data_IF_906952995603
#
_entry.id   IF_906952995603
#
_cell.length_a   1.000
_cell.length_b   1.000
_cell.length_c   1.000
_cell.angle_alpha   90.00
_cell.angle_beta   90.00
_cell.angle_gamma   90.00
#
_symmetry.space_group_name_H-M   'P 1'
#
loop_
_entity.id
_entity.type
_entity.pdbx_description
1 polymer ?
#
# COMPACT_ATOMS: atom_id res chain seq x y z
N UNK A 1 27.47 7.29 -10.49
CA UNK A 1 26.27 5.76 -10.58
C UNK A 1 25.83 6.23 -12.13
N UNK A 2 24.70 5.27 -11.90
CA UNK A 2 23.86 5.10 -12.84
C UNK A 2 22.85 6.01 -12.58
N UNK A 3 22.59 7.04 -11.34
CA UNK A 3 22.29 8.20 -11.54
C UNK A 3 22.93 9.23 -11.89
N UNK A 4 24.06 9.80 -12.12
CA UNK A 4 24.91 10.83 -12.74
C UNK A 4 25.51 11.47 -11.60
N UNK A 5 25.57 10.76 -10.31
CA UNK A 5 26.24 11.30 -9.23
C UNK A 5 27.40 10.67 -9.16
N UNK A 6 27.88 11.71 -8.68
CA UNK A 6 29.52 11.71 -8.37
C UNK A 6 30.10 11.95 -7.12
N UNK A 7 31.36 11.31 -6.93
CA UNK A 7 31.80 11.60 -5.60
C UNK A 7 33.47 11.28 -5.25
N UNK A 8 33.81 12.33 -4.91
CA UNK A 8 35.79 12.34 -4.80
C UNK A 8 36.08 12.00 -3.50
N UNK A 9 37.29 11.12 -3.52
CA UNK A 9 38.21 11.15 -1.69
C UNK A 9 39.47 11.12 -2.37
N UNK A 10 40.40 11.43 -1.13
CA UNK A 10 41.56 11.73 -1.42
C UNK A 10 41.90 10.89 0.39
N UNK A 11 43.10 10.08 -0.16
CA UNK A 11 43.48 8.75 0.57
C UNK A 11 44.81 9.47 1.47
N UNK A 12 45.60 8.49 1.71
CA UNK A 12 47.50 8.25 1.93
C UNK A 12 48.00 8.87 0.46
N UNK A 13 48.92 9.26 0.46
CA UNK A 13 50.05 9.68 -0.23
C UNK A 13 50.49 8.05 -0.33
N UNK A 14 50.78 7.56 -2.31
CA UNK A 14 51.64 6.47 -2.71
C UNK A 14 53.07 6.23 -1.70
N UNK A 15 53.35 5.23 -1.56
CA UNK A 15 54.51 5.20 -1.41
C UNK A 15 55.28 4.23 -2.28
N UNK A 16 57.26 4.23 -1.97
CA UNK A 16 58.08 3.47 -2.90
C UNK A 16 57.91 1.76 -2.90
N UNK A 17 57.72 0.93 -3.48
CA UNK A 17 57.15 -0.11 -3.65
C UNK A 17 58.27 -1.22 -3.45
N UNK A 18 58.95 -1.77 -2.01
CA UNK A 18 59.85 -2.68 -1.58
C UNK A 18 59.83 -3.90 -2.14
N UNK A 19 58.43 -4.54 -2.37
CA UNK A 19 58.21 -5.95 -3.26
C UNK A 19 57.52 -6.04 -4.52
N UNK A 20 56.32 -5.33 -4.75
CA UNK A 20 55.31 -5.28 -5.51
C UNK A 20 55.13 -4.22 -5.72
N UNK A 21 55.00 -3.33 -6.92
CA UNK A 21 54.17 -2.26 -7.39
C UNK A 21 52.58 -2.44 -7.39
N UNK A 22 51.54 -1.67 -7.03
CA UNK A 22 50.30 -1.81 -7.25
C UNK A 22 50.26 -1.38 -8.99
N UNK A 23 49.94 -2.89 -9.36
CA UNK A 23 48.78 -2.67 -10.87
C UNK A 23 47.34 -2.26 -10.69
N UNK A 24 47.36 -1.71 -12.21
CA UNK A 24 45.91 -1.33 -12.45
C UNK A 24 44.78 -2.69 -12.04
N UNK A 25 45.29 -3.54 -12.43
CA UNK A 25 44.34 -5.00 -12.24
C UNK A 25 44.08 -5.17 -11.02
N UNK A 26 45.66 -5.35 -9.92
CA UNK A 26 45.17 -5.74 -8.51
C UNK A 26 44.34 -4.53 -7.60
N UNK A 27 44.67 -3.13 -8.21
CA UNK A 27 43.83 -2.05 -7.71
C UNK A 27 42.27 -2.13 -7.84
N UNK A 28 41.90 -3.01 -9.24
CA UNK A 28 40.72 -3.06 -9.76
C UNK A 28 40.14 -3.80 -8.90
N UNK A 29 40.77 -5.42 -8.62
CA UNK A 29 40.59 -6.12 -7.58
C UNK A 29 39.78 -6.21 -6.10
N UNK A 30 40.75 -5.22 -5.80
CA UNK A 30 40.84 -4.64 -4.52
C UNK A 30 39.29 -4.06 -4.49
N UNK A 31 39.27 -2.88 -5.39
CA UNK A 31 37.52 -1.93 -5.26
C UNK A 31 36.76 -2.67 -5.95
N UNK A 32 36.54 -3.55 -6.56
CA UNK A 32 35.27 -4.55 -6.62
C UNK A 32 34.98 -5.27 -5.51
N UNK A 33 35.68 -5.12 -4.53
CA UNK A 33 35.06 -6.13 -2.59
C UNK A 33 34.11 -5.00 -2.25
N UNK A 34 32.45 -4.73 -2.96
CA UNK A 34 32.06 -3.72 -2.68
C UNK A 34 30.92 -4.55 -1.24
N UNK A 35 31.14 -5.57 -0.98
CA UNK A 35 30.46 -6.77 -0.27
C UNK A 35 30.00 -5.70 0.81
N UNK A 36 28.22 -6.00 1.40
CA UNK A 36 27.88 -5.70 2.40
C UNK A 36 27.19 -3.92 1.47
N UNK A 37 27.12 -3.62 0.54
CA UNK A 37 26.98 -2.18 0.24
C UNK A 37 25.92 -2.96 -1.24
N UNK A 38 24.99 -1.71 -1.27
CA UNK A 38 24.50 -2.15 -3.00
C UNK A 38 24.67 -1.59 -3.95
N UNK A 39 26.33 -1.66 -4.09
CA UNK A 39 26.84 -1.20 -4.76
C UNK A 39 28.00 -2.22 -5.68
N UNK A 40 27.90 -2.29 -6.96
CA UNK A 40 29.30 -3.18 -7.56
C UNK A 40 30.38 -1.98 -8.51
N UNK A 41 31.29 -2.20 -8.91
CA UNK A 41 32.06 -1.57 -10.32
C UNK A 41 31.60 -2.26 -11.14
N UNK A 42 31.66 -1.27 -12.21
CA UNK A 42 31.14 -1.24 -13.29
C UNK A 42 32.09 -1.33 -14.31
N UNK A 43 32.70 -0.16 -14.11
CA UNK A 43 34.10 0.05 -14.64
C UNK A 43 35.19 0.51 -14.34
N UNK A 44 36.34 0.77 -14.29
CA UNK A 44 37.27 0.93 -13.80
C UNK A 44 38.44 1.79 -14.75
N UNK A 45 38.78 2.88 -14.28
CA UNK A 45 40.11 3.40 -15.06
C UNK A 45 40.86 4.09 -13.94
N UNK A 46 42.53 3.58 -14.32
CA UNK A 46 42.98 4.00 -13.20
C UNK A 46 44.69 4.44 -13.71
N UNK A 47 45.12 5.33 -13.55
CA UNK A 47 46.63 5.72 -14.18
C UNK A 47 47.69 5.81 -12.68
N UNK A 48 48.48 4.75 -12.58
CA UNK A 48 49.36 4.49 -11.34
C UNK A 48 51.19 4.25 -12.13
N UNK A 49 51.43 5.49 -11.14
CA UNK A 49 53.22 5.38 -11.31
C UNK A 49 53.93 4.56 -11.17
N UNK A 50 54.69 3.93 -12.08
CA UNK A 50 55.61 2.91 -11.75
C UNK A 50 56.40 2.47 -10.69
N UNK A 51 56.41 2.15 -9.56
CA UNK A 51 57.44 1.74 -8.66
C UNK A 51 56.66 1.95 -7.41
N UNK A 52 55.17 2.24 -7.68
CA UNK A 52 54.55 3.05 -6.31
C UNK A 52 53.84 2.00 -5.65
N UNK A 53 53.12 2.16 -4.87
CA UNK A 53 52.12 0.75 -4.01
C UNK A 53 51.22 1.65 -2.54
N UNK A 54 50.40 0.93 -2.55
CA UNK A 54 49.11 1.66 -1.62
C UNK A 54 49.01 -0.26 -0.75
N UNK A 55 49.39 0.63 0.41
CA UNK A 55 48.70 -0.76 1.60
C UNK A 55 46.85 -1.10 1.52
N UNK A 56 46.99 -2.15 1.49
CA UNK A 56 45.83 -2.67 1.29
C UNK A 56 44.97 -2.11 2.10
N UNK A 57 45.30 -1.81 3.26
CA UNK A 57 44.24 -0.88 4.40
C UNK A 57 43.84 0.37 3.62
N UNK A 58 44.75 0.91 3.32
CA UNK A 58 44.71 2.29 2.50
C UNK A 58 43.11 2.68 1.34
N UNK A 59 43.39 1.21 0.54
CA UNK A 59 42.92 1.09 -0.66
C UNK A 59 41.04 0.94 0.01
N UNK A 60 41.02 0.18 1.07
CA UNK A 60 40.07 -0.30 1.69
C UNK A 60 39.16 0.73 2.16
N UNK A 61 40.04 1.59 2.48
CA UNK A 61 39.55 2.97 3.27
C UNK A 61 39.00 4.11 2.56
N UNK A 62 39.76 4.53 1.30
CA UNK A 62 39.39 4.96 -0.06
C UNK A 62 38.00 4.45 -0.18
N UNK A 63 38.18 3.40 -0.53
CA UNK A 63 36.42 2.87 -1.15
C UNK A 63 35.47 2.34 -0.05
N UNK A 64 35.68 2.52 1.26
CA UNK A 64 34.91 2.55 1.97
C UNK A 64 34.09 4.03 2.25
N UNK A 65 35.03 4.95 1.82
CA UNK A 65 34.90 6.77 2.34
C UNK A 65 34.27 6.81 0.87
N UNK A 66 34.36 6.58 -0.31
CA UNK A 66 33.49 6.67 -1.32
C UNK A 66 32.41 6.41 -1.66
N UNK A 67 31.89 5.18 -1.30
CA UNK A 67 30.60 4.07 -0.92
C UNK A 67 29.87 5.22 -0.15
N UNK A 68 30.56 5.32 0.67
CA UNK A 68 29.48 6.07 2.12
C UNK A 68 29.43 7.51 1.86
N UNK A 69 30.10 8.20 0.77
CA UNK A 69 29.72 9.26 0.70
C UNK A 69 28.67 9.41 -0.72
N UNK A 70 29.02 8.44 -1.51
CA UNK A 70 27.88 7.93 -2.91
C UNK A 70 26.56 8.20 -2.05
N UNK A 71 26.31 6.60 -1.18
CA UNK A 71 25.46 6.80 -0.30
C UNK A 71 24.42 7.75 0.59
N UNK A 72 25.52 8.35 0.68
CA UNK A 72 25.28 9.56 1.19
C UNK A 72 24.59 11.29 0.30
N UNK A 73 24.65 11.06 -0.73
CA UNK A 73 25.02 11.95 -2.22
C UNK A 73 23.22 11.32 -2.08
N UNK A 74 23.06 9.82 -2.93
CA UNK A 74 21.98 9.55 -3.01
C UNK A 74 20.37 9.27 -2.44
N UNK A 75 20.86 9.47 -0.63
CA UNK A 75 20.00 9.21 -0.02
C UNK A 75 19.28 10.63 0.33
N UNK A 76 19.99 11.61 -0.01
CA UNK A 76 19.29 13.28 0.12
C UNK A 76 18.08 12.97 -0.65
N UNK A 77 16.90 13.06 -0.34
CA UNK A 77 15.51 13.74 -0.99
C UNK A 77 15.49 15.23 -1.60
N UNK A 78 14.84 14.88 -2.81
CA UNK A 78 15.21 16.25 -3.66
C UNK A 78 14.47 17.10 -2.50
N UNK A 79 15.25 18.65 -2.73
CA UNK A 79 14.35 19.56 -2.35
C UNK A 79 12.72 19.70 -2.69
N UNK A 80 11.98 19.53 -1.97
CA UNK A 80 10.60 19.78 -2.59
C UNK A 80 10.71 21.19 -3.32
N UNK A 81 10.01 21.37 -4.89
CA UNK A 81 9.95 22.72 -4.84
C UNK A 81 8.85 23.15 -4.70
N UNK A 82 8.41 23.94 -3.81
CA UNK A 82 7.61 25.00 -3.37
C UNK A 82 6.52 25.54 -4.53
N UNK A 83 5.57 24.61 -4.11
CA UNK A 83 4.38 25.01 -5.45
C UNK A 83 3.58 25.80 -5.24
N UNK A 84 2.62 27.02 -6.14
CA UNK A 84 1.61 27.51 -5.46
C UNK A 84 0.80 26.53 -5.03
N UNK A 85 -0.09 26.89 -4.13
CA UNK A 85 -1.03 25.77 -3.57
C UNK A 85 -2.71 25.86 -4.49
N UNK A 86 -3.07 24.79 -5.03
CA UNK A 86 -4.08 25.10 -5.93
C UNK A 86 -5.41 25.24 -5.16
N UNK A 87 -6.19 25.85 -5.03
CA UNK A 87 -7.59 25.45 -4.49
C UNK A 87 -8.25 24.26 -5.00
N UNK A 88 -8.48 22.78 -4.66
CA UNK A 88 -9.28 21.95 -4.84
C UNK A 88 -10.79 22.55 -5.30
N UNK A 89 -11.43 22.24 -6.22
CA UNK A 89 -12.90 22.88 -6.34
C UNK A 89 -13.52 22.23 -5.60
N UNK A 90 -14.34 22.33 -4.36
CA UNK A 90 -15.28 22.07 -3.78
C UNK A 90 -16.61 21.97 -4.67
N UNK A 91 -16.86 20.67 -4.88
CA UNK A 91 -18.58 20.62 -5.61
C UNK A 91 -19.62 19.95 -4.86
N UNK A 92 -20.37 20.66 -4.61
CA UNK A 92 -21.65 20.57 -3.83
C UNK A 92 -22.54 18.71 -4.46
N UNK A 93 -22.70 18.51 -3.49
CA UNK A 93 -24.05 17.30 -3.55
C UNK A 93 -25.20 17.41 -4.55
N UNK A 94 -25.43 15.95 -4.86
CA UNK A 94 -27.11 16.32 -5.27
C UNK A 94 -27.57 16.35 -3.74
N UNK A 95 -29.25 17.16 -4.23
CA UNK A 95 -29.93 17.41 -3.09
C UNK A 95 -30.70 15.87 -3.31
N UNK A 96 -30.38 14.94 -3.05
CA UNK A 96 -31.72 13.36 -3.17
C UNK A 96 -31.82 12.94 -1.48
N UNK A 97 -32.47 11.80 -0.86
CA UNK A 97 -32.64 11.90 0.15
C UNK A 97 -31.10 10.75 0.57
N UNK A 98 -31.09 11.06 1.46
CA UNK A 98 -29.81 9.34 2.28
C UNK A 98 -30.65 7.97 2.12
N UNK A 99 -30.00 7.25 0.81
CA UNK A 99 -30.24 5.58 1.24
C UNK A 99 -29.40 5.16 1.89
N UNK A 100 -29.93 3.71 2.45
CA UNK A 100 -29.68 3.09 3.82
C UNK A 100 -28.53 2.21 3.06
N UNK A 101 -27.67 2.09 3.55
CA UNK A 101 -26.27 1.13 3.13
C UNK A 101 -26.27 0.24 4.61
N UNK A 102 -25.79 -1.30 4.04
CA UNK A 102 -25.19 -1.86 5.50
C UNK A 102 -24.27 -2.95 5.12
N UNK A 103 -23.29 -3.18 5.81
CA UNK A 103 -22.71 -3.72 6.41
C UNK A 103 -22.80 -4.59 7.01
N UNK A 104 -22.54 -6.09 7.20
CA UNK A 104 -22.53 -7.50 7.69
C UNK A 104 -20.96 -8.07 7.80
N UNK A 105 -21.16 -8.39 8.87
CA UNK A 105 -19.40 -9.26 9.27
C UNK A 105 -19.36 -10.84 9.13
N UNK A 106 -21.10 -11.18 9.01
CA UNK A 106 -21.26 -12.92 8.74
C UNK A 106 -22.73 -12.88 8.06
N UNK A 107 -22.80 -13.82 7.77
CA UNK A 107 -24.04 -14.46 6.87
C UNK A 107 -25.32 -14.33 8.23
N UNK A 108 -24.89 -14.66 9.23
CA UNK A 108 -26.29 -15.19 10.11
C UNK A 108 -26.74 -13.46 10.62
N UNK A 109 -26.06 -12.49 10.33
CA UNK A 109 -26.73 -11.02 10.42
C UNK A 109 -27.50 -10.73 9.60
N UNK A 110 -27.85 -11.76 8.43
CA UNK A 110 -28.35 -11.23 7.00
C UNK A 110 -30.31 -12.01 7.58
N UNK A 111 -30.43 -11.10 8.53
CA UNK A 111 -31.68 -11.40 8.92
C UNK A 111 -33.31 -10.99 8.46
N UNK A 112 -34.27 -11.80 8.00
CA UNK A 112 -35.56 -10.70 7.64
C UNK A 112 -35.52 -9.57 7.65
N UNK A 113 -35.90 -9.32 9.22
CA UNK A 113 -36.05 -8.07 9.11
C UNK A 113 -34.95 -6.58 8.85
N UNK A 114 -33.64 -7.29 8.53
CA UNK A 114 -32.82 -6.33 8.11
C UNK A 114 -33.05 -6.76 6.26
N UNK A 115 -33.73 -7.72 5.67
CA UNK A 115 -33.72 -7.57 4.31
C UNK A 115 -34.96 -6.72 4.27
N UNK A 116 -35.93 -6.84 5.06
CA UNK A 116 -37.04 -5.90 4.99
C UNK A 116 -36.90 -4.45 4.94
N UNK A 117 -35.68 -3.49 5.60
CA UNK A 117 -35.36 -2.82 5.15
C UNK A 117 -34.95 -2.15 3.80
N UNK A 118 -34.70 -2.81 3.06
CA UNK A 118 -34.16 -2.64 1.52
C UNK A 118 -33.07 -1.82 1.67
N UNK A 119 -32.22 -2.82 2.51
CA UNK A 119 -30.81 -1.34 1.91
C UNK A 119 -30.52 -1.12 0.42
N UNK A 120 -29.78 -0.26 0.11
CA UNK A 120 -29.64 0.17 -1.23
C UNK A 120 -28.74 -0.62 -1.42
N UNK A 121 -27.58 -0.68 -0.78
CA UNK A 121 -26.41 -1.87 -0.55
C UNK A 121 -26.07 -3.25 0.39
N UNK A 122 -25.65 -4.03 0.48
CA UNK A 122 -25.82 -4.74 1.72
C UNK A 122 -24.06 -5.31 1.02
N UNK A 123 -22.50 -4.89 2.38
CA UNK A 123 -21.80 -4.91 1.76
C UNK A 123 -21.71 -6.38 2.91
N UNK A 124 -21.37 -7.76 2.15
CA UNK A 124 -20.77 -8.68 2.89
C UNK A 124 -19.09 -9.22 2.32
N UNK A 125 -18.44 -9.68 3.75
CA UNK A 125 -17.15 -9.94 3.22
C UNK A 125 -17.12 -11.46 2.62
N UNK A 126 -15.74 -11.08 1.57
CA UNK A 126 -16.13 -12.06 0.52
C UNK A 126 -15.60 -13.06 1.36
N UNK A 127 -15.27 -13.79 1.99
CA UNK A 127 -15.25 -15.05 2.66
C UNK A 127 -16.90 -15.75 2.74
N UNK A 128 -17.36 -14.71 3.31
CA UNK A 128 -18.90 -15.15 4.05
C UNK A 128 -20.03 -15.29 2.64
N UNK A 129 -19.66 -14.42 1.43
CA UNK A 129 -20.04 -15.04 0.24
C UNK A 129 -19.29 -16.13 -0.16
N UNK A 130 -18.38 -16.47 -0.12
CA UNK A 130 -18.01 -17.89 -1.03
C UNK A 130 -18.59 -18.85 -0.47
N UNK A 131 -18.68 -18.84 1.29
CA UNK A 131 -19.48 -19.87 1.93
C UNK A 131 -20.65 -19.85 2.25
N UNK A 132 -21.41 -19.07 2.06
CA UNK A 132 -22.62 -18.92 1.99
C UNK A 132 -23.02 -18.40 0.89
N UNK A 133 -23.37 -18.70 -0.62
CA UNK A 133 -23.53 -18.18 -1.64
C UNK A 133 -25.48 -18.18 -1.58
N UNK A 134 -25.91 -18.62 -0.86
CA UNK A 134 -27.44 -18.53 -0.86
C UNK A 134 -28.01 -17.14 -0.71
N UNK A 135 -26.96 -16.10 0.02
CA UNK A 135 -26.57 -15.03 0.45
C UNK A 135 -27.40 -13.94 -0.57
N UNK A 136 -26.91 -14.28 -2.46
CA UNK A 136 -27.26 -13.51 -3.27
C UNK A 136 -28.57 -13.39 -3.41
N UNK A 137 -29.25 -15.17 -3.52
CA UNK A 137 -30.77 -14.70 -3.74
C UNK A 137 -32.25 -14.74 -2.47
N UNK A 138 -31.00 -14.18 -1.38
CA UNK A 138 -32.17 -13.59 -0.24
C UNK A 138 -32.60 -12.29 -0.73
N UNK A 139 -31.81 -11.54 -1.41
CA UNK A 139 -31.76 -10.24 -1.52
C UNK A 139 -32.66 -9.55 -2.13
N UNK A 140 -33.29 -8.63 -1.60
CA UNK A 140 -34.74 -7.55 -2.22
C UNK A 140 -34.22 -7.25 -3.31
N UNK A 141 -35.17 -6.87 -4.47
CA UNK A 141 -35.11 -6.04 -5.35
C UNK A 141 -34.77 -5.06 -5.41
N UNK A 142 -34.16 -4.36 -6.20
CA UNK A 142 -33.08 -2.89 -5.85
C UNK A 142 -31.99 -2.74 -4.75
N UNK A 143 -31.94 -4.03 -3.96
CA UNK A 143 -30.38 -4.10 -3.41
C UNK A 143 -29.48 -4.40 -4.24
N UNK A 144 -27.97 -3.64 -4.17
CA UNK A 144 -26.87 -4.34 -4.73
C UNK A 144 -26.28 -4.75 -3.67
N UNK A 145 -25.35 -5.95 -4.25
CA UNK A 145 -24.92 -6.83 -3.41
C UNK A 145 -23.17 -6.12 -3.89
N UNK A 146 -22.68 -5.75 -2.84
CA UNK A 146 -21.15 -5.91 -2.54
C UNK A 146 -20.56 -6.29 -1.78
N UNK A 147 -19.50 -6.85 -2.22
CA UNK A 147 -18.35 -7.62 -1.46
C UNK A 147 -17.18 -6.88 -0.64
N UNK A 148 -17.22 -6.99 0.54
CA UNK A 148 -15.97 -6.56 1.36
C UNK A 148 -14.89 -7.36 0.75
N UNK A 149 -13.48 -6.58 0.83
CA UNK A 149 -12.13 -7.40 0.52
C UNK A 149 -11.79 -6.95 2.09
N UNK A 150 -11.05 -8.10 2.46
CA UNK A 150 -9.52 -8.34 3.39
C UNK A 150 -9.17 -7.19 2.89
N UNK A 151 -8.87 -6.32 4.51
CA UNK A 151 -7.96 -5.08 4.19
C UNK A 151 -6.23 -5.50 3.98
N UNK A 152 -5.69 -6.46 4.77
CA UNK A 152 -4.43 -7.16 4.06
C UNK A 152 -4.52 -8.38 2.88
N UNK A 153 -4.10 -8.30 2.32
CA UNK A 153 -3.95 -9.77 1.24
C UNK A 153 -2.51 -10.09 1.28
N UNK A 154 -1.79 -11.48 1.67
CA UNK A 154 -0.64 -11.74 1.00
C UNK A 154 -0.51 -12.28 -0.37
N UNK A 155 0.64 -12.28 -0.59
CA UNK A 155 1.14 -12.92 -1.89
C UNK A 155 -0.03 -14.47 -1.37
N UNK A 156 0.52 -15.17 -1.04
CA UNK A 156 0.40 -16.74 -0.56
C UNK A 156 -1.37 -16.82 -0.75
N UNK A 157 -2.12 -15.75 -0.18
CA UNK A 157 -3.31 -15.58 -0.41
C UNK A 157 -4.39 -15.08 -1.76
N UNK A 158 -3.12 -14.56 -2.20
CA UNK A 158 -3.77 -13.90 -3.40
C UNK A 158 -4.74 -14.77 -4.18
N UNK A 159 -3.98 -15.54 -4.54
CA UNK A 159 -4.94 -16.91 -5.75
C UNK A 159 -5.99 -17.06 -4.84
N UNK A 160 -6.45 -17.35 -3.78
CA UNK A 160 -7.99 -18.11 -2.87
C UNK A 160 -8.81 -16.48 -2.79
N UNK A 161 -8.63 -15.11 -3.10
CA UNK A 161 -8.89 -14.02 -3.01
C UNK A 161 -9.31 -13.75 -4.80
N UNK A 162 -8.53 -14.00 -5.18
CA UNK A 162 -9.24 -14.14 -6.73
C UNK A 162 -9.92 -15.17 -7.04
N UNK A 163 -10.42 -16.33 -6.80
CA UNK A 163 -11.12 -17.54 -6.91
C UNK A 163 -12.08 -16.54 -6.35
N UNK A 164 -12.37 -16.35 -4.93
CA UNK A 164 -13.47 -16.03 -4.12
C UNK A 164 -14.46 -14.85 -5.05
N UNK A 165 -13.37 -13.84 -5.05
CA UNK A 165 -14.04 -12.72 -6.47
C UNK A 165 -14.52 -13.34 -7.60
N UNK A 166 -14.10 -14.21 -8.14
CA UNK A 166 -14.72 -14.75 -9.39
C UNK A 166 -16.30 -15.43 -8.65
N UNK A 167 -16.00 -16.13 -7.71
CA UNK A 167 -17.75 -16.62 -7.51
C UNK A 167 -18.26 -15.63 -6.92
N UNK A 168 -18.11 -14.73 -6.67
CA UNK A 168 -18.74 -13.53 -5.93
C UNK A 168 -19.19 -12.63 -7.14
N UNK A 169 -18.44 -12.38 -8.33
CA UNK A 169 -18.96 -12.18 -9.77
C UNK A 169 -19.99 -12.90 -10.27
N UNK A 170 -20.06 -14.46 -9.90
CA UNK A 170 -21.11 -15.33 -11.03
C UNK A 170 -22.68 -15.32 -9.70
N UNK A 171 -22.34 -14.84 -8.42
CA UNK A 171 -23.65 -14.61 -7.41
C UNK A 171 -23.83 -13.08 -8.27
N UNK A 172 -23.84 -12.08 -8.83
CA UNK A 172 -24.38 -11.30 -8.83
C UNK A 172 -23.38 -9.61 -8.53
N UNK A 173 -22.41 -9.86 -7.81
CA UNK A 173 -22.05 -9.16 -6.74
C UNK A 173 -21.68 -7.96 -8.13
N UNK A 174 -22.02 -6.78 -8.24
CA UNK A 174 -21.70 -5.83 -8.55
C UNK A 174 -20.33 -4.62 -8.44
N UNK A 175 -20.74 -4.80 -7.10
CA UNK A 175 -19.22 -4.23 -6.87
C UNK A 175 -18.38 -4.67 -5.39
N UNK A 176 -17.53 -3.72 -5.32
CA UNK A 176 -16.58 -4.48 -4.05
C UNK A 176 -15.88 -3.08 -3.48
N UNK A 177 -15.94 -3.25 -1.76
CA UNK A 177 -15.67 -2.31 -0.90
C UNK A 177 -14.40 -2.89 -0.67
N UNK A 178 -13.18 -1.76 -1.02
CA UNK A 178 -11.97 -1.50 -0.43
C UNK A 178 -11.56 -0.71 0.59
N UNK A 179 -10.50 -0.37 1.30
CA UNK A 179 -9.93 0.02 2.35
C UNK A 179 -8.46 0.13 1.98
N UNK A 180 -8.01 -0.49 0.80
CA UNK A 180 -6.22 -0.30 0.48
C UNK A 180 -6.17 0.02 -1.30
N UNK A 181 -5.67 0.94 -1.01
CA UNK A 181 -5.29 1.41 -2.15
C UNK A 181 -4.69 0.33 -3.60
N UNK A 182 -3.70 -0.46 -2.98
CA UNK A 182 -3.15 -1.27 -3.65
C UNK A 182 -4.47 -2.54 -4.55
N UNK A 183 -5.58 -2.76 -3.99
CA UNK A 183 -6.05 -3.57 -4.18
C UNK A 183 -7.14 -2.37 -5.14
N UNK A 184 -6.98 -1.43 -5.35
CA UNK A 184 -8.44 -0.71 -6.67
C UNK A 184 -7.83 -1.07 -8.07
N UNK A 185 -7.20 -0.80 -8.41
CA UNK A 185 -6.54 -1.64 -9.90
C UNK A 185 -6.49 -3.25 -10.10
N UNK A 186 -6.64 -3.98 -9.24
CA UNK A 186 -6.58 -5.49 -9.18
C UNK A 186 -8.22 -5.36 -9.70
N UNK A 187 -8.78 -4.79 -8.56
CA UNK A 187 -10.36 -4.94 -8.55
C UNK A 187 -10.89 -4.62 -9.45
N UNK A 188 -10.36 -3.59 -10.62
CA UNK A 188 -11.06 -2.91 -11.73
C UNK A 188 -10.91 -3.63 -12.80
N UNK A 189 -9.61 -4.31 -12.68
CA UNK A 189 -9.06 -5.42 -14.02
C UNK A 189 -9.82 -6.30 -14.04
N UNK A 190 -10.81 -7.09 -12.80
CA UNK A 190 -11.90 -8.06 -12.90
C UNK A 190 -13.43 -7.51 -13.02
N UNK A 191 -13.37 -6.04 -13.54
CA UNK A 191 -14.60 -5.23 -14.03
C UNK A 191 -15.74 -5.40 -12.90
N UNK A 192 -15.07 -4.95 -11.55
CA UNK A 192 -15.98 -4.65 -10.81
C UNK A 192 -16.00 -2.95 -10.56
N UNK A 193 -17.35 -2.55 -9.98
CA UNK A 193 -17.45 -1.26 -9.74
C UNK A 193 -16.96 -0.87 -7.97
N UNK A 194 -15.60 -0.33 -7.85
CA UNK A 194 -15.18 0.01 -6.70
C UNK A 194 -15.37 1.04 -6.05
N UNK A 195 -16.18 1.19 -4.62
CA UNK A 195 -16.51 1.70 -3.25
C UNK A 195 -15.24 1.17 -2.52
N UNK A 196 -15.04 2.82 -2.03
CA UNK A 196 -14.21 3.27 -1.21
C UNK A 196 -14.12 3.26 0.33
N UNK A 197 -13.83 2.32 1.49
CA UNK A 197 -13.93 1.63 2.36
C UNK A 197 -13.45 3.00 3.30
N UNK A 198 -13.65 2.99 4.64
CA UNK A 198 -12.61 3.51 5.55
C UNK A 198 -11.18 3.91 5.75
N UNK A 199 -11.20 2.57 5.08
CA UNK A 199 -9.44 2.58 5.38
C UNK A 199 -8.49 3.25 4.24
N UNK A 200 -9.65 3.79 3.46
CA UNK A 200 -8.90 4.91 2.78
C UNK A 200 -8.81 6.53 3.10
N UNK A 201 -9.03 6.44 3.92
CA UNK A 201 -8.86 8.07 5.08
C UNK A 201 -9.52 9.00 4.05
N UNK A 202 -10.71 8.96 3.82
CA UNK A 202 -10.95 10.12 3.22
C UNK A 202 -11.65 11.53 4.26
N UNK A 203 -10.69 12.17 4.38
CA UNK A 203 -10.21 13.52 5.04
C UNK A 203 -10.37 14.90 4.60
N UNK A 204 -10.62 14.98 3.30
CA UNK A 204 -10.13 16.14 2.94
C UNK A 204 -10.59 16.39 1.22
N UNK A 205 -10.87 17.04 0.80
CA UNK A 205 -11.66 17.25 -0.75
C UNK A 205 -10.20 16.92 -1.81
N UNK A 206 -8.75 17.16 -1.24
CA UNK A 206 -7.87 16.58 -2.50
C UNK A 206 -7.72 15.03 -2.55
N UNK A 207 -8.31 13.97 -1.30
CA UNK A 207 -8.20 12.59 -1.20
C UNK A 207 -9.84 12.49 -2.21
N UNK A 208 -10.54 12.79 -2.21
CA UNK A 208 -11.80 12.81 -2.98
C UNK A 208 -11.70 12.95 -4.29
N UNK A 209 -10.42 14.28 -4.79
CA UNK A 209 -10.79 14.17 -6.21
C UNK A 209 -9.73 13.34 -6.66
N UNK A 210 -8.96 12.90 -6.33
CA UNK A 210 -7.19 11.64 -6.47
C UNK A 210 -8.55 10.28 -6.30
N UNK A 211 -9.42 9.59 -5.40
CA UNK A 211 -10.06 8.66 -5.89
C UNK A 211 -11.36 8.85 -7.33
N UNK A 212 -11.44 9.90 -7.36
CA UNK A 212 -12.47 10.03 -8.32
C UNK A 212 -11.62 9.87 -9.47
N UNK A 213 -10.46 10.34 -9.43
CA UNK A 213 -9.62 9.80 -10.54
C UNK A 213 -9.67 8.69 -11.06
N UNK A 214 -9.27 7.95 -10.29
CA UNK A 214 -9.50 6.53 -9.90
C UNK A 214 -10.33 5.81 -10.40
N UNK A 215 -11.22 6.42 -10.54
CA UNK A 215 -12.88 6.22 -11.11
C UNK A 215 -13.87 5.18 -9.89
N UNK A 216 -13.34 5.72 -8.12
CA UNK A 216 -14.20 4.92 -7.97
C UNK A 216 -15.81 5.43 -7.59
N UNK A 217 -16.71 4.44 -7.32
CA UNK A 217 -18.22 4.71 -6.84
C UNK A 217 -18.45 5.52 -6.11
N UNK A 218 -17.93 5.09 -4.92
CA UNK A 218 -18.55 5.71 -3.51
C UNK A 218 -17.59 5.98 -3.29
N UNK A 219 -17.56 6.76 -1.63
CA UNK A 219 -16.53 6.78 -0.43
C UNK A 219 -16.96 6.98 0.98
N UNK A 220 -17.10 6.06 1.87
CA UNK A 220 -16.75 6.26 2.71
C UNK A 220 -16.08 7.08 4.06
N UNK A 221 -16.66 8.30 4.08
CA UNK A 221 -15.56 9.04 4.63
C UNK A 221 -15.19 8.45 6.44
N UNK A 222 -14.05 9.11 6.56
CA UNK A 222 -12.85 9.16 7.87
C UNK A 222 -14.72 9.19 9.27
N UNK A 223 -14.35 8.56 9.44
CA UNK A 223 -15.27 8.60 11.02
C UNK A 223 -14.52 9.37 11.95
N UNK A 224 -13.33 9.83 11.56
CA UNK A 224 -13.25 11.03 12.45
C UNK A 224 -13.42 12.50 12.15
N UNK A 225 -14.29 12.72 11.18
CA UNK A 225 -14.79 14.12 10.64
C UNK A 225 -15.66 14.23 11.26
N UNK A 226 -16.21 15.28 11.87
CA UNK A 226 -17.07 16.15 12.46
C UNK A 226 -18.16 16.57 11.18
N UNK A 227 -19.57 16.38 11.39
CA UNK A 227 -20.54 16.55 10.17
C UNK A 227 -20.47 18.56 9.73
N UNK A 228 -19.82 19.02 9.85
CA UNK A 228 -19.17 20.31 9.27
C UNK A 228 -18.45 20.27 8.57
N UNK A 229 -17.06 19.13 8.82
CA UNK A 229 -16.24 19.15 8.17
C UNK A 229 -16.29 18.42 6.57
N UNK A 230 -17.48 17.12 7.36
CA UNK A 230 -18.36 16.21 5.91
C UNK A 230 -18.87 17.32 5.24
N UNK A 231 -19.92 17.97 5.69
CA UNK A 231 -20.58 19.24 5.03
C UNK A 231 -19.64 20.07 3.58
N UNK A 232 -18.45 20.40 4.31
CA UNK A 232 -17.80 21.41 3.52
C UNK A 232 -16.79 20.35 2.70
N UNK A 233 -16.66 18.92 2.75
CA UNK A 233 -15.79 18.19 1.99
C UNK A 233 -16.66 18.04 0.33
N UNK A 234 -15.70 17.70 -0.58
CA UNK A 234 -16.40 18.18 -1.90
C UNK A 234 -17.06 16.47 -2.15
N UNK A 235 -18.62 16.80 -2.90
CA UNK A 235 -19.17 15.66 -2.94
C UNK A 235 -18.78 15.45 -4.45
N UNK A 236 -17.79 15.64 -5.35
CA UNK A 236 -17.41 14.70 -6.63
C UNK A 236 -17.71 13.38 -6.81
N UNK A 237 -17.56 12.60 -5.72
CA UNK A 237 -18.30 11.04 -5.69
C UNK A 237 -19.18 11.05 -4.46
N UNK A 238 -20.14 10.04 -5.15
CA UNK A 238 -21.32 9.67 -3.95
C UNK A 238 -20.45 9.49 -2.65
N UNK A 239 -21.09 9.83 -1.43
CA UNK A 239 -20.31 10.00 0.05
C UNK A 239 -21.16 9.12 0.97
N UNK A 240 -20.83 8.35 1.50
CA UNK A 240 -21.18 7.53 2.08
C UNK A 240 -20.58 7.91 3.56
N UNK A 241 -21.55 7.64 5.07
CA UNK A 241 -20.95 7.84 6.04
C UNK A 241 -21.38 7.04 7.40
N UNK A 242 -20.65 6.72 8.04
CA UNK A 242 -20.73 5.69 9.01
C UNK A 242 -21.76 6.35 10.47
N UNK A 243 -22.84 5.94 10.28
CA UNK A 243 -23.67 6.30 11.34
C UNK A 243 -24.33 5.29 12.52
N UNK A 244 -24.01 4.24 12.40
CA UNK A 244 -24.29 2.84 13.40
C UNK A 244 -22.92 2.19 13.17
N UNK A 245 -22.05 1.58 14.51
CA UNK A 245 -21.78 0.04 14.22
C UNK A 245 -20.33 0.05 15.18
N UNK A 246 -19.89 -0.99 15.01
CA UNK A 246 -18.50 -1.32 15.74
C UNK A 246 -17.09 -0.94 14.94
N UNK A 247 -16.33 0.24 15.75
CA UNK A 247 -15.71 0.87 14.68
C UNK A 247 -14.09 -0.37 14.78
N UNK A 248 -13.27 -0.44 14.02
CA UNK A 248 -12.13 -1.79 14.17
C UNK A 248 -11.11 -0.73 14.79
N UNK A 249 -10.38 -0.04 16.23
CA UNK A 249 -9.64 0.30 16.44
C UNK A 249 -8.15 -0.62 15.67
N UNK A 250 -7.97 -1.57 15.63
CA UNK A 250 -6.66 -1.90 15.27
C UNK A 250 -6.41 -2.69 14.42
N UNK A 251 -6.17 -3.08 13.66
CA UNK A 251 -5.80 -4.61 12.89
C UNK A 251 -4.41 -5.16 13.23
N UNK A 252 -4.65 -6.34 13.88
CA UNK A 252 -3.02 -6.47 14.23
C UNK A 252 -2.92 -8.43 13.47
N UNK A 253 -2.01 -8.82 13.27
CA UNK A 253 -1.31 -10.01 12.84
C UNK A 253 -0.72 -11.20 14.17
N UNK A 254 -0.75 -9.87 15.36
CA UNK A 254 0.10 -10.67 16.66
C UNK A 254 -1.51 -11.15 17.02
N UNK A 255 -1.71 -12.89 17.76
CA UNK A 255 -2.55 -13.82 18.06
C UNK A 255 -2.74 -13.34 19.80
N UNK A 256 -3.08 -12.32 20.20
CA UNK A 256 -3.05 -11.97 21.87
C UNK A 256 -3.26 -13.29 23.02
N UNK A 257 -4.36 -14.26 22.15
CA UNK A 257 -4.82 -15.34 22.91
C UNK A 257 -3.76 -16.50 22.59
N UNK A 258 -2.89 -16.48 21.74
CA UNK A 258 -1.74 -17.28 21.42
C UNK A 258 -0.64 -17.00 22.07
N UNK A 259 -0.65 -15.63 22.54
CA UNK A 259 0.66 -14.86 22.96
C UNK A 259 0.71 -15.55 24.66
N UNK A 260 -1.16 -15.16 25.29
CA UNK A 260 -1.29 -15.54 26.52
C UNK A 260 -1.29 -17.24 26.84
N UNK A 261 -2.08 -18.12 26.26
CA UNK A 261 -2.65 -19.01 26.47
C UNK A 261 -1.28 -20.03 25.80
N UNK A 262 -0.44 -19.78 25.07
CA UNK A 262 0.43 -21.01 23.99
C UNK A 262 0.21 -21.62 23.48
N UNK A 263 -1.39 -21.50 23.11
CA UNK A 263 -2.27 -22.21 22.32
C UNK A 263 -3.27 -21.54 21.14
N UNK A 264 -3.96 -21.43 20.35
CA UNK A 264 -4.82 -20.86 19.59
C UNK A 264 -5.69 -22.07 19.10
N UNK A 265 -6.53 -22.36 19.32
CA UNK A 265 -7.97 -23.09 18.39
C UNK A 265 -8.35 -22.25 17.78
N UNK A 266 -8.36 -21.48 16.62
CA UNK A 266 -8.40 -20.65 15.42
C UNK A 266 -8.12 -21.47 14.63
N UNK A 267 -9.07 -21.93 13.31
CA UNK A 267 -8.51 -22.79 12.21
C UNK A 267 -8.07 -21.51 11.16
N UNK A 268 -7.27 -20.33 11.67
CA UNK A 268 -6.72 -19.13 10.77
C UNK A 268 -7.50 -18.48 9.78
N UNK A 269 -8.92 -18.02 10.54
CA UNK A 269 -9.27 -16.75 10.54
C UNK A 269 -8.97 -15.93 11.34
N UNK A 270 -9.81 -14.73 11.22
CA UNK A 270 -9.73 -13.39 12.40
C UNK A 270 -9.97 -14.24 13.50
N UNK A 271 -9.04 -13.91 14.53
CA UNK A 271 -10.16 -14.36 16.14
C UNK A 271 -10.55 -13.32 16.03
N UNK A 272 -12.27 -13.24 16.26
CA UNK A 272 -13.10 -12.70 16.86
C UNK A 272 -13.39 -11.93 18.37
#
# INVERSE_FOLDING_TARGET
DDRGNTCKTAGAPPELAVNRPLTPESLCDRLRKTGGTPYYLSDFRGVIDPGLTLSAAAINALRREVLAELSAVRSRPAAPKLGTPSKTPVRPGAKAMPALTVSVLRADQITRKLLAARPAVLYVPLSELAEHREIASLLPAGTELCVTMPRVVRDGEARQVLAQLAVARTLGAASVLTGNLGQIAAVQALGFRVRGDFGLNVFNSRTVDVLRKQGLASLLCSFELTLPQIRDLSKAVPTELLVYGRLPLMLTENCIIRNRTGACACTGGPTK
#
